data_IF_701046391830
#
_entry.id   IF_701046391830
#
_cell.length_a   1.000
_cell.length_b   1.000
_cell.length_c   1.000
_cell.angle_alpha   90.00
_cell.angle_beta   90.00
_cell.angle_gamma   90.00
#
_symmetry.space_group_name_H-M   'P 1'
#
loop_
_entity.id
_entity.type
_entity.pdbx_description
1 polymer ?
#
# COMPACT_ATOMS: atom_id res chain seq x y z
N UNK A 1 -3.24 33.01 20.64
CA UNK A 1 -2.87 31.39 21.30
C UNK A 1 -1.82 30.31 20.15
N UNK A 2 -0.86 30.45 19.91
CA UNK A 2 -0.21 29.79 19.11
C UNK A 2 -0.74 28.13 19.01
N UNK A 3 -1.03 27.89 17.99
CA UNK A 3 -1.99 26.57 17.41
C UNK A 3 -1.00 25.14 18.05
N UNK A 4 -0.74 24.89 18.77
CA UNK A 4 -0.03 23.54 19.10
C UNK A 4 -0.46 22.43 17.51
N UNK A 5 -1.16 22.44 16.85
CA UNK A 5 -1.06 21.62 15.98
C UNK A 5 -0.92 22.18 14.63
N UNK A 6 -0.14 21.15 14.13
CA UNK A 6 0.76 21.04 12.88
C UNK A 6 2.27 21.08 12.69
N UNK A 7 2.32 19.84 13.75
CA UNK A 7 3.90 19.45 13.94
C UNK A 7 3.63 18.51 12.91
N UNK A 8 5.33 18.20 12.08
CA UNK A 8 5.61 17.20 11.14
C UNK A 8 5.64 16.08 11.99
N UNK A 9 4.54 15.18 11.68
CA UNK A 9 4.70 13.73 12.47
C UNK A 9 5.54 13.19 11.73
N UNK A 10 6.77 11.96 11.91
CA UNK A 10 7.68 11.40 11.51
C UNK A 10 7.98 10.01 11.64
N UNK A 11 8.12 8.82 10.58
CA UNK A 11 8.31 7.55 10.52
C UNK A 11 9.43 7.63 9.71
N UNK A 12 10.73 6.96 10.52
CA UNK A 12 11.73 6.70 9.06
C UNK A 12 12.26 5.31 9.70
N UNK A 13 12.03 4.25 8.63
CA UNK A 13 13.00 3.04 9.34
C UNK A 13 13.59 2.11 8.24
N UNK A 14 14.98 2.16 8.47
CA UNK A 14 15.27 0.96 7.26
C UNK A 14 15.42 -0.20 7.93
N UNK A 15 15.73 -0.94 7.21
CA UNK A 15 15.88 -2.38 7.23
C UNK A 15 16.79 -3.19 6.43
N UNK A 16 18.08 -3.88 6.88
CA UNK A 16 18.89 -4.40 7.00
C UNK A 16 19.22 -5.94 6.70
N UNK A 17 19.82 -6.73 5.63
CA UNK A 17 20.04 -7.91 5.98
C UNK A 17 21.69 -7.88 6.86
N UNK A 18 21.60 -8.77 7.39
CA UNK A 18 22.43 -9.10 8.55
C UNK A 18 22.65 -10.82 8.95
N UNK A 19 23.83 -11.06 8.82
CA UNK A 19 23.95 -12.74 8.95
C UNK A 19 22.44 -13.36 8.54
N UNK A 20 22.21 -13.30 7.23
CA UNK A 20 21.33 -13.47 6.37
C UNK A 20 19.80 -13.80 6.92
N UNK A 21 20.02 -12.46 8.72
CA UNK A 21 18.63 -11.72 8.74
C UNK A 21 18.38 -10.92 8.60
N UNK A 22 16.94 -10.60 8.33
CA UNK A 22 16.80 -8.76 8.04
C UNK A 22 16.70 -8.00 9.50
N UNK A 23 17.37 -7.11 10.13
CA UNK A 23 17.14 -6.32 10.79
C UNK A 23 16.84 -4.70 11.01
N UNK A 24 16.48 -3.99 11.95
CA UNK A 24 15.84 -2.85 11.62
C UNK A 24 17.21 -1.96 12.26
N UNK A 25 17.65 -1.42 11.00
CA UNK A 25 19.26 -1.05 11.08
C UNK A 25 18.98 0.67 11.85
N UNK A 26 17.84 1.12 11.35
CA UNK A 26 17.70 2.77 12.18
C UNK A 26 16.20 2.75 11.79
N UNK A 27 16.14 3.56 12.65
CA UNK A 27 14.42 3.55 13.74
C UNK A 27 14.17 4.94 14.25
N UNK A 28 13.47 5.86 13.73
CA UNK A 28 13.21 7.44 14.31
C UNK A 28 11.55 7.74 14.18
N UNK A 29 11.28 7.84 15.21
CA UNK A 29 9.79 8.51 14.72
C UNK A 29 9.26 9.28 15.58
N UNK A 30 8.18 10.09 15.57
CA UNK A 30 8.01 11.55 16.40
C UNK A 30 6.39 11.13 17.08
N UNK A 31 6.23 11.45 17.71
CA UNK A 31 4.53 11.50 18.52
C UNK A 31 4.16 12.22 17.22
N UNK A 32 2.22 12.00 17.45
CA UNK A 32 2.11 10.58 17.80
C UNK A 32 2.35 9.10 17.12
N UNK A 33 3.29 8.82 16.66
CA UNK A 33 3.43 7.63 16.47
C UNK A 33 4.67 6.90 17.40
N UNK A 34 4.19 6.05 17.42
CA UNK A 34 5.45 4.45 18.17
C UNK A 34 5.28 3.57 17.45
N UNK A 35 6.68 2.94 17.49
CA UNK A 35 7.12 1.88 16.60
C UNK A 35 7.41 0.63 17.69
N UNK A 36 7.19 -0.67 18.26
CA UNK A 36 7.63 -1.23 19.07
C UNK A 36 8.81 -2.16 18.59
N UNK A 37 9.50 -3.09 18.98
CA UNK A 37 10.49 -4.01 18.72
C UNK A 37 10.03 -4.49 17.31
N UNK A 38 10.20 -5.33 16.36
CA UNK A 38 9.71 -5.59 14.78
C UNK A 38 9.62 -7.50 15.45
N UNK A 39 8.43 -7.62 14.83
CA UNK A 39 7.87 -9.04 14.97
C UNK A 39 9.17 -9.57 13.98
N UNK A 40 10.02 -10.96 14.64
CA UNK A 40 10.78 -11.60 13.25
C UNK A 40 9.93 -12.74 12.44
N UNK A 41 9.65 -12.67 11.14
CA UNK A 41 9.14 -13.59 10.32
C UNK A 41 10.16 -15.26 9.87
N UNK A 42 9.31 -15.96 9.96
CA UNK A 42 9.80 -17.63 9.75
C UNK A 42 11.04 -17.48 8.22
N UNK A 43 10.78 -16.42 7.23
CA UNK A 43 11.52 -16.67 6.31
C UNK A 43 12.83 -15.80 6.72
N UNK A 44 12.98 -15.49 7.78
CA UNK A 44 13.65 -14.28 8.28
C UNK A 44 13.87 -13.00 7.98
N UNK A 45 12.69 -12.21 7.30
CA UNK A 45 12.28 -10.89 7.46
C UNK A 45 11.88 -10.66 8.10
N UNK A 46 11.48 -9.31 8.48
CA UNK A 46 10.61 -8.66 9.87
C UNK A 46 9.41 -7.75 9.47
N UNK A 47 8.51 -7.14 10.76
CA UNK A 47 7.50 -6.95 10.59
C UNK A 47 7.55 -5.99 11.34
N UNK A 48 7.09 -4.87 10.99
CA UNK A 48 6.90 -3.16 11.86
C UNK A 48 5.45 -3.00 11.50
N UNK A 49 5.13 -2.57 13.26
CA UNK A 49 3.55 -1.71 13.45
C UNK A 49 4.07 -0.53 14.22
N UNK A 50 4.11 0.52 13.03
CA UNK A 50 3.39 1.89 13.68
C UNK A 50 2.13 1.57 14.35
N UNK A 51 2.32 2.23 15.68
CA UNK A 51 1.19 2.67 16.86
C UNK A 51 0.74 4.34 16.79
N UNK A 52 -0.18 4.35 16.28
CA UNK A 52 -0.98 5.73 16.48
C UNK A 52 -1.64 6.25 17.85
N UNK A 53 -0.84 7.09 18.67
CA UNK A 53 -1.50 7.06 19.77
C UNK A 53 -2.04 8.21 19.88
N UNK A 54 -3.04 8.71 18.93
CA UNK A 54 -3.96 9.76 18.43
C UNK A 54 -5.19 9.20 18.34
N UNK A 55 -6.49 10.09 17.98
CA UNK A 55 -7.55 9.75 18.00
C UNK A 55 -7.81 9.63 16.22
N UNK A 56 -6.68 9.98 15.73
CA UNK A 56 -7.03 10.04 14.02
C UNK A 56 -6.32 11.28 13.61
N UNK A 57 -6.19 11.48 12.31
CA UNK A 57 -5.41 12.90 11.80
C UNK A 57 -6.91 13.92 11.60
N UNK A 58 -6.00 14.87 11.72
CA UNK A 58 -6.96 16.26 12.29
C UNK A 58 -6.33 17.23 11.01
N UNK A 59 -7.06 18.46 11.29
CA UNK A 59 -7.08 19.78 10.16
C UNK A 59 -5.56 19.79 10.54
N UNK A 60 -4.98 20.58 9.39
CA UNK A 60 -3.16 20.94 9.68
C UNK A 60 -2.20 19.93 10.09
N UNK A 61 -2.46 18.64 10.50
CA UNK A 61 -1.36 17.43 10.57
C UNK A 61 -1.03 17.31 9.38
N UNK A 62 0.43 17.31 9.04
CA UNK A 62 1.49 16.51 8.60
C UNK A 62 1.88 15.64 8.51
N UNK A 63 2.35 15.03 7.90
CA UNK A 63 2.60 12.99 7.97
C UNK A 63 4.04 12.83 7.11
N UNK A 64 5.28 12.54 7.67
CA UNK A 64 6.15 12.23 6.65
C UNK A 64 6.38 10.87 7.03
N UNK A 65 6.84 9.95 6.31
CA UNK A 65 7.23 8.73 6.45
C UNK A 65 8.10 7.92 5.20
N UNK A 66 9.27 7.76 5.64
CA UNK A 66 10.32 6.88 4.96
C UNK A 66 10.69 5.70 5.24
N UNK A 67 10.55 4.62 4.48
CA UNK A 67 10.92 3.54 4.28
C UNK A 67 12.22 3.01 3.45
N UNK A 68 13.10 2.54 3.99
CA UNK A 68 14.81 2.22 3.05
C UNK A 68 14.19 0.46 3.55
N UNK A 69 14.29 -0.18 2.45
CA UNK A 69 14.66 -1.84 2.79
C UNK A 69 16.06 -2.19 1.55
N UNK A 70 17.11 -1.90 2.33
CA UNK A 70 18.26 -2.71 1.96
C UNK A 70 18.48 -3.47 0.86
N UNK A 71 19.65 -4.12 0.64
CA UNK A 71 20.00 -5.17 -0.23
C UNK A 71 19.54 -6.67 0.51
N UNK A 72 18.50 -7.75 -0.24
CA UNK A 72 18.13 -8.98 0.51
C UNK A 72 17.20 -8.80 1.70
N UNK A 73 16.79 -7.75 2.56
CA UNK A 73 16.01 -7.68 3.65
C UNK A 73 14.44 -7.74 2.94
N UNK A 74 14.05 -8.04 3.81
CA UNK A 74 12.33 -8.28 3.71
C UNK A 74 11.62 -7.93 4.78
N UNK A 75 10.94 -6.30 4.59
CA UNK A 75 10.45 -5.81 5.74
C UNK A 75 8.78 -5.61 5.53
N UNK A 76 8.21 -5.84 6.28
CA UNK A 76 6.64 -5.89 6.35
C UNK A 76 6.12 -4.60 7.23
N UNK A 77 5.50 -3.77 6.81
CA UNK A 77 4.66 -2.09 7.32
C UNK A 77 3.56 -2.79 7.43
N UNK A 78 2.83 -2.62 8.41
CA UNK A 78 1.12 -2.22 8.85
C UNK A 78 1.19 -1.78 10.17
N UNK A 79 -0.16 -0.69 9.73
CA UNK A 79 -0.57 -0.25 11.36
C UNK A 79 -1.64 -1.25 12.01
N UNK A 80 -1.65 -0.58 13.31
CA UNK A 80 -2.68 -1.36 14.44
C UNK A 80 -3.75 -1.54 14.60
N UNK A 81 -4.63 -0.06 13.82
CA UNK A 81 -6.02 0.15 14.12
C UNK A 81 -6.34 1.39 12.85
N UNK A 82 -7.39 0.73 12.14
CA UNK A 82 -8.36 1.70 11.30
C UNK A 82 -8.16 2.88 11.32
N UNK A 83 -7.12 3.55 10.24
CA UNK A 83 -7.04 5.00 10.15
C UNK A 83 -8.14 6.33 9.84
N UNK A 84 -8.31 6.88 11.02
CA UNK A 84 -9.24 7.95 10.84
C UNK A 84 -9.23 9.42 10.24
N UNK A 85 -9.84 9.81 9.46
CA UNK A 85 -9.40 11.45 9.12
C UNK A 85 -10.99 12.38 9.87
N UNK A 86 -10.50 12.87 10.79
CA UNK A 86 -11.47 13.66 11.30
C UNK A 86 -12.19 14.45 10.74
N UNK A 87 -13.22 14.90 11.30
CA UNK A 87 -13.58 16.52 10.50
C UNK A 87 -12.95 17.35 10.36
N UNK A 88 -12.66 18.47 9.37
CA UNK A 88 -12.44 19.53 9.24
C UNK A 88 -13.19 20.53 8.67
N UNK A 89 -12.79 21.85 9.80
CA UNK A 89 -13.73 22.74 9.23
C UNK A 89 -13.73 23.67 8.42
N UNK A 90 -11.91 23.87 8.36
CA UNK A 90 -11.27 24.29 7.54
C UNK A 90 -10.30 23.42 7.60
N UNK A 91 -9.30 24.08 5.67
CA UNK A 91 -7.59 23.63 5.97
C UNK A 91 -8.38 21.48 5.06
N UNK A 92 -6.76 21.08 5.26
CA UNK A 92 -6.90 19.59 5.13
C UNK A 92 -5.57 19.05 5.89
N UNK A 93 -5.24 17.88 6.03
CA UNK A 93 -4.26 16.94 6.13
C UNK A 93 -3.77 16.64 5.15
N UNK A 94 -2.26 16.33 5.58
CA UNK A 94 -1.40 15.82 4.37
C UNK A 94 -0.45 14.35 4.59
N UNK A 95 0.06 13.50 3.69
CA UNK A 95 1.01 12.40 3.92
C UNK A 95 1.93 12.80 3.08
N UNK A 96 3.02 12.69 3.22
CA UNK A 96 4.18 12.19 2.00
C UNK A 96 4.75 10.95 2.75
N UNK A 97 4.90 10.16 1.78
CA UNK A 97 5.44 8.56 1.82
C UNK A 97 6.55 8.53 0.83
N UNK A 98 7.67 8.27 1.33
CA UNK A 98 8.92 8.11 0.65
C UNK A 98 9.28 6.45 1.03
N UNK A 99 9.54 5.83 -0.20
CA UNK A 99 9.67 4.19 -0.30
C UNK A 99 11.59 4.05 -1.42
N UNK A 100 12.03 3.42 -1.07
CA UNK A 100 13.24 2.92 -1.52
C UNK A 100 13.49 1.45 -1.18
N UNK A 101 13.38 0.40 -2.36
CA UNK A 101 13.54 -1.48 -2.10
C UNK A 101 14.76 -1.33 -3.19
N UNK A 102 15.97 -1.97 -2.36
CA UNK A 102 17.02 -2.15 -3.24
C UNK A 102 17.37 -3.44 -3.67
N UNK A 103 18.12 -3.75 -4.53
CA UNK A 103 18.00 -5.01 -5.43
C UNK A 103 17.86 -6.34 -4.02
N UNK A 104 17.12 -7.66 -4.78
CA UNK A 104 16.90 -8.75 -3.96
C UNK A 104 16.22 -8.13 -2.73
N UNK A 105 15.39 -7.14 -2.82
CA UNK A 105 14.67 -6.71 -1.31
C UNK A 105 13.35 -6.68 -1.34
N UNK A 106 12.58 -7.41 -0.11
CA UNK A 106 11.01 -7.12 -0.48
C UNK A 106 10.53 -6.25 0.45
N UNK A 107 9.48 -5.58 -0.09
CA UNK A 107 8.49 -4.82 0.77
C UNK A 107 7.10 -5.11 0.64
N UNK A 108 6.57 -4.97 1.78
CA UNK A 108 5.45 -5.43 2.19
C UNK A 108 4.44 -4.58 2.55
N UNK A 109 3.59 -3.58 2.12
CA UNK A 109 3.10 -1.88 2.58
C UNK A 109 1.84 -1.98 2.50
N UNK A 110 0.89 -2.71 3.74
CA UNK A 110 -0.13 -2.76 3.42
C UNK A 110 -0.93 -1.92 5.10
N UNK A 111 -1.16 -0.97 4.89
CA UNK A 111 -1.26 -0.05 6.52
C UNK A 111 -3.20 -0.52 6.39
N UNK A 112 -3.57 -0.30 7.98
CA UNK A 112 -4.98 -0.74 8.18
C UNK A 112 -6.27 0.48 6.92
N UNK A 113 -7.36 0.32 6.79
CA UNK A 113 -8.27 0.83 5.79
C UNK A 113 -8.30 2.42 6.56
N UNK A 114 -8.86 3.32 5.56
CA UNK A 114 -8.45 4.48 6.13
C UNK A 114 -10.32 5.09 5.87
N UNK A 115 -10.44 5.56 7.19
CA UNK A 115 -11.76 6.26 6.97
C UNK A 115 -12.07 8.01 7.21
N UNK A 116 -12.26 8.34 6.01
CA UNK A 116 -12.78 9.84 6.08
C UNK A 116 -14.11 9.70 6.66
N UNK A 117 -13.76 10.89 7.36
CA UNK A 117 -15.10 11.33 8.34
C UNK A 117 -16.18 12.36 7.62
N UNK A 118 -16.86 12.35 7.74
CA UNK A 118 -17.80 13.89 6.96
C UNK A 118 -17.08 15.35 7.09
N UNK A 119 -17.55 15.66 6.24
CA UNK A 119 -16.62 17.28 6.27
C UNK A 119 -14.70 17.04 6.11
N UNK A 120 -14.21 15.92 6.45
CA UNK A 120 -12.37 15.94 5.86
C UNK A 120 -12.07 16.13 4.89
N UNK A 121 -10.84 16.24 5.01
CA UNK A 121 -9.98 16.52 4.09
C UNK A 121 -9.00 16.39 3.69
N UNK A 122 -8.25 15.62 3.32
CA UNK A 122 -6.94 14.41 3.21
C UNK A 122 -6.18 14.75 1.52
N UNK A 123 -4.89 14.67 1.85
CA UNK A 123 -4.19 14.84 0.51
C UNK A 123 -2.83 13.67 1.21
N UNK A 124 -3.04 12.64 0.18
CA UNK A 124 -1.83 11.78 0.09
C UNK A 124 -0.89 11.52 -1.20
N UNK A 125 0.49 11.65 -0.94
CA UNK A 125 1.51 11.21 -2.11
C UNK A 125 2.91 10.58 -1.60
N UNK A 126 2.62 9.46 -2.46
CA UNK A 126 3.39 8.31 -2.27
C UNK A 126 4.74 8.04 -3.02
N UNK A 127 5.85 8.18 -2.84
CA UNK A 127 6.54 7.76 -4.19
C UNK A 127 7.53 6.08 -3.56
N UNK A 128 7.74 5.36 -4.71
CA UNK A 128 8.01 4.63 -4.04
C UNK A 128 9.09 3.64 -5.68
N UNK A 129 10.12 3.73 -5.40
CA UNK A 129 11.95 3.48 -5.63
C UNK A 129 12.22 2.10 -5.40
N UNK A 130 11.66 1.39 -6.63
CA UNK A 130 12.31 -0.03 -6.45
C UNK A 130 13.71 0.07 -7.80
N UNK A 131 14.96 -0.30 -7.12
CA UNK A 131 15.94 -0.32 -8.08
C UNK A 131 16.13 -1.04 -8.77
N UNK A 132 15.54 -2.01 -9.00
CA UNK A 132 15.61 -3.01 -10.48
C UNK A 132 14.59 -4.31 -10.05
N UNK A 133 14.64 -5.07 -11.44
CA UNK A 133 13.78 -6.25 -11.45
C UNK A 133 13.43 -7.04 -10.39
N UNK A 134 15.01 -7.03 -9.40
CA UNK A 134 14.91 -8.21 -8.30
C UNK A 134 13.83 -7.25 -6.91
N UNK A 135 14.12 -6.16 -7.41
CA UNK A 135 13.06 -5.45 -6.09
C UNK A 135 11.52 -5.70 -5.81
N UNK A 136 11.38 -6.15 -5.14
CA UNK A 136 9.31 -6.78 -4.87
C UNK A 136 8.95 -5.68 -3.72
N UNK A 137 7.83 -5.79 -4.07
CA UNK A 137 6.47 -5.18 -3.81
C UNK A 137 5.50 -5.78 -3.66
N UNK A 138 4.83 -5.53 -2.35
CA UNK A 138 3.40 -5.78 -2.31
C UNK A 138 3.00 -4.30 -1.74
N UNK A 139 2.08 -3.94 -2.33
CA UNK A 139 1.89 -2.43 -1.74
C UNK A 139 -0.39 -2.54 -1.93
N UNK A 140 -0.50 -2.67 -1.22
CA UNK A 140 -2.51 -2.34 -0.37
C UNK A 140 -2.71 -1.06 0.32
N UNK A 141 -3.41 -0.32 -0.32
CA UNK A 141 -4.51 0.83 0.50
C UNK A 141 -6.29 0.41 0.15
N UNK A 142 -6.50 0.18 1.14
CA UNK A 142 -7.96 0.50 1.55
C UNK A 142 -8.47 1.55 1.83
N UNK A 143 -9.26 1.94 1.18
CA UNK A 143 -10.51 2.89 1.83
C UNK A 143 -11.76 3.07 1.81
N UNK A 144 -12.42 3.39 2.79
CA UNK A 144 -13.95 3.24 2.98
C UNK A 144 -14.62 4.51 2.72
N UNK A 145 -16.37 4.72 2.13
CA UNK A 145 -16.95 5.77 1.86
C UNK A 145 -17.00 6.45 2.95
N UNK A 146 -16.21 6.18 3.99
CA UNK A 146 -16.74 7.25 5.10
C UNK A 146 -17.01 5.99 6.81
N UNK A 147 -17.41 6.61 7.46
CA UNK A 147 -18.29 6.22 8.80
C UNK A 147 -19.41 5.52 8.40
N UNK A 148 -19.79 4.16 7.11
CA UNK A 148 -20.93 3.30 7.13
C UNK A 148 -21.74 3.01 8.11
N UNK A 149 -21.11 3.05 9.34
CA UNK A 149 -22.08 2.41 10.26
C UNK A 149 -22.86 3.93 10.88
N UNK A 150 -22.70 5.29 10.81
CA UNK A 150 -23.35 6.11 11.30
C UNK A 150 -23.73 7.09 10.16
N UNK A 151 -24.41 6.20 8.84
CA UNK A 151 -24.95 6.66 7.83
C UNK A 151 -23.90 8.27 6.73
N UNK A 152 -22.75 8.01 7.20
CA UNK A 152 -21.66 8.97 6.54
C UNK A 152 -21.25 8.05 5.20
N UNK A 153 -21.66 8.16 4.15
CA UNK A 153 -21.41 7.53 3.01
C UNK A 153 -20.94 9.25 2.36
N UNK A 154 -19.37 9.20 1.57
CA UNK A 154 -19.02 10.12 0.48
C UNK A 154 -19.51 11.51 1.05
N UNK A 155 -19.25 11.77 2.41
CA UNK A 155 -19.78 12.83 3.00
C UNK A 155 -17.95 14.05 3.00
N UNK A 156 -17.17 13.39 2.89
CA UNK A 156 -15.92 14.18 3.00
C UNK A 156 -15.66 15.08 2.12
N UNK A 157 -14.98 15.83 2.41
CA UNK A 157 -14.79 16.61 1.21
C UNK A 157 -14.12 16.75 -0.11
N UNK A 158 -12.96 15.89 0.57
CA UNK A 158 -11.93 15.48 -0.52
C UNK A 158 -11.13 14.20 0.30
N UNK A 159 -10.81 13.82 -0.31
CA UNK A 159 -9.63 12.14 -0.52
C UNK A 159 -9.13 12.51 -1.98
N UNK A 160 -7.63 12.41 -1.57
CA UNK A 160 -6.76 12.20 -2.38
C UNK A 160 -5.71 11.18 -2.11
N UNK A 161 -5.26 10.23 -2.85
CA UNK A 161 -4.46 9.35 -2.40
C UNK A 161 -3.61 9.27 -3.87
N UNK A 162 -2.20 9.66 -4.31
CA UNK A 162 -1.13 9.88 -5.64
C UNK A 162 -0.25 8.72 -5.17
N UNK A 163 -0.05 7.51 -6.06
CA UNK A 163 0.99 6.65 -6.19
C UNK A 163 1.91 6.88 -7.44
N UNK A 164 3.50 7.30 -7.17
CA UNK A 164 3.94 7.68 -8.21
C UNK A 164 5.21 5.77 -7.25
N UNK A 165 5.41 5.16 -8.84
CA UNK A 165 6.12 3.95 -8.59
C UNK A 165 7.17 4.21 -9.76
N UNK A 166 8.54 3.97 -9.27
CA UNK A 166 10.07 3.88 -10.28
C UNK A 166 10.21 2.55 -10.25
N UNK A 167 11.08 2.40 -11.04
CA UNK A 167 11.88 1.27 -11.34
C UNK A 167 13.06 1.43 -11.87
N UNK A 168 13.99 1.44 -11.50
CA UNK A 168 15.28 2.62 -12.11
C UNK A 168 14.91 4.47 -11.86
N UNK A 169 15.27 4.51 -13.11
CA UNK A 169 14.33 5.86 -13.45
C UNK A 169 13.20 5.92 -14.51
N UNK A 170 12.49 5.07 -14.70
CA UNK A 170 11.58 4.77 -15.11
C UNK A 170 9.96 4.51 -14.02
N UNK A 171 9.38 5.39 -14.60
CA UNK A 171 7.78 5.48 -13.72
C UNK A 171 6.98 4.58 -14.47
N UNK A 172 6.85 3.40 -13.63
CA UNK A 172 5.94 1.66 -13.99
C UNK A 172 4.72 1.96 -14.11
N UNK A 173 4.26 2.72 -12.77
CA UNK A 173 3.08 2.39 -12.45
C UNK A 173 2.86 4.01 -11.52
N UNK A 174 1.62 4.62 -12.25
CA UNK A 174 0.97 5.72 -11.38
C UNK A 174 -1.19 5.76 -11.21
N UNK A 175 -1.44 5.23 -9.78
CA UNK A 175 -2.51 6.15 -9.56
C UNK A 175 -3.16 7.10 -8.73
N UNK A 176 -4.23 7.88 -9.18
CA UNK A 176 -4.39 8.79 -8.45
C UNK A 176 -5.78 9.01 -8.24
N UNK A 177 -5.24 8.06 -7.24
CA UNK A 177 -7.10 7.90 -6.86
C UNK A 177 -7.64 10.16 -5.99
N UNK A 178 -8.68 10.46 -6.60
CA UNK A 178 -9.22 11.78 -6.39
C UNK A 178 -10.47 11.65 -6.24
N UNK A 179 -11.35 11.43 -4.90
CA UNK A 179 -12.42 11.70 -4.79
C UNK A 179 -12.85 13.34 -3.93
N UNK A 180 -13.82 13.91 -4.70
CA UNK A 180 -14.31 14.96 -4.32
C UNK A 180 -16.12 15.15 -4.60
N UNK A 181 -17.11 14.07 -3.73
CA UNK A 181 -18.26 13.81 -3.68
C UNK A 181 -19.15 15.13 -3.92
N UNK A 182 -18.96 15.91 -3.68
CA UNK A 182 -19.79 16.73 -3.88
C UNK A 182 -19.65 17.16 -5.25
N UNK A 183 -18.85 17.17 -6.22
CA UNK A 183 -18.85 16.97 -7.53
C UNK A 183 -18.62 15.84 -8.18
N UNK A 184 -18.48 14.49 -7.37
CA UNK A 184 -18.42 13.33 -8.58
C UNK A 184 -19.97 12.88 -8.17
N UNK A 185 -20.31 11.95 -8.75
CA UNK A 185 -21.22 11.18 -8.43
C UNK A 185 -20.79 9.36 -7.81
N UNK A 186 -20.62 9.42 -6.78
CA UNK A 186 -19.49 8.44 -5.93
C UNK A 186 -20.34 7.02 -5.83
N UNK A 187 -21.66 7.03 -5.91
CA UNK A 187 -22.68 5.68 -6.36
C UNK A 187 -22.43 5.96 -7.86
N UNK A 188 -22.36 6.06 -8.54
CA UNK A 188 -22.86 6.03 -10.15
C UNK A 188 -21.45 5.13 -10.57
N UNK A 189 -22.08 5.04 -12.11
CA UNK A 189 -21.69 3.78 -12.55
C UNK A 189 -19.95 4.22 -12.70
N UNK A 190 -19.22 3.10 -12.83
CA UNK A 190 -17.85 3.28 -12.86
C UNK A 190 -16.73 3.91 -11.54
N UNK A 191 -17.85 4.26 -10.54
CA UNK A 191 -17.55 5.04 -9.20
C UNK A 191 -17.48 3.42 -8.05
N UNK A 192 -18.36 3.41 -7.21
CA UNK A 192 -18.61 2.51 -5.94
C UNK A 192 -19.84 1.85 -6.07
N UNK A 193 -20.62 2.10 -6.89
CA UNK A 193 -21.87 1.22 -7.28
C UNK A 193 -22.42 0.50 -6.41
N UNK A 194 -22.69 1.35 -5.24
CA UNK A 194 -23.23 0.59 -4.08
C UNK A 194 -22.43 -0.06 -3.05
N UNK A 195 -20.95 -0.40 -3.39
CA UNK A 195 -20.23 -0.78 -2.58
C UNK A 195 -19.31 0.51 -1.84
N UNK A 196 -18.75 0.19 -0.54
CA UNK A 196 -18.45 0.89 0.80
C UNK A 196 -17.07 1.08 0.62
N UNK A 197 -16.54 -0.09 0.12
CA UNK A 197 -14.66 0.29 0.31
C UNK A 197 -14.52 -0.41 -0.81
N UNK A 198 -12.72 0.27 -1.25
CA UNK A 198 -12.31 -0.01 -2.44
C UNK A 198 -10.59 -0.13 -1.90
N UNK A 199 -10.21 -1.20 -2.61
CA UNK A 199 -8.77 -1.50 -2.50
C UNK A 199 -8.01 -1.09 -3.66
N UNK A 200 -6.84 -0.74 -2.98
CA UNK A 200 -5.82 -0.73 -4.88
C UNK A 200 -4.78 -1.52 -4.45
N UNK A 201 -4.44 -2.48 -5.50
CA UNK A 201 -3.03 -3.53 -4.80
C UNK A 201 -2.02 -2.91 -6.29
N UNK A 202 -0.93 -2.97 -5.74
CA UNK A 202 0.38 -3.17 -6.64
C UNK A 202 1.14 -4.24 -6.34
N UNK A 203 1.20 -5.36 -6.91
CA UNK A 203 2.24 -6.46 -7.45
C UNK A 203 3.48 -6.44 -8.16
N UNK A 204 4.39 -5.99 -7.96
CA UNK A 204 5.78 -6.32 -8.40
C UNK A 204 5.56 -7.59 -9.06
N UNK A 205 6.15 -7.53 -10.45
CA UNK A 205 6.52 -8.96 -11.02
C UNK A 205 7.64 -9.84 -10.55
N UNK A 206 7.15 -11.08 -10.70
CA UNK A 206 8.11 -12.10 -10.04
C UNK A 206 9.32 -12.41 -11.04
N UNK A 207 10.82 -12.07 -10.98
CA UNK A 207 11.80 -12.71 -11.81
C UNK A 207 12.32 -13.95 -10.85
N UNK A 208 12.52 -14.74 -12.10
CA UNK A 208 13.75 -15.74 -11.34
C UNK A 208 14.73 -15.56 -10.91
N UNK A 209 15.02 -16.64 -9.74
CA UNK A 209 15.95 -15.97 -8.48
C UNK A 209 17.44 -15.55 -8.73
N UNK A 210 17.74 -16.02 -10.15
CA UNK A 210 19.29 -15.80 -10.72
C UNK A 210 19.24 -14.45 -11.18
N UNK A 211 19.25 -13.89 -9.98
CA UNK A 211 19.50 -12.23 -10.51
C UNK A 211 21.11 -11.27 -11.55
N UNK A 212 21.67 -12.44 -11.75
CA UNK A 212 22.31 -12.04 -13.21
C UNK A 212 22.44 -12.16 -13.92
N UNK A 213 20.68 -13.21 -14.61
CA UNK A 213 19.81 -13.41 -15.52
C UNK A 213 18.93 -12.15 -15.83
N UNK A 214 18.60 -11.32 -14.54
CA UNK A 214 17.02 -10.50 -14.98
C UNK A 214 17.78 -9.67 -15.56
N UNK A 215 18.73 -9.38 -15.74
CA UNK A 215 19.75 -7.77 -16.70
C UNK A 215 20.00 -8.66 -18.02
N UNK A 216 20.19 -9.62 -17.89
CA UNK A 216 21.08 -10.31 -19.43
C UNK A 216 19.87 -10.99 -20.35
N UNK A 217 19.56 -10.49 -21.22
CA UNK A 217 18.40 -11.00 -22.54
C UNK A 217 18.41 -12.00 -22.94
N UNK A 218 18.65 -13.47 -22.63
CA UNK A 218 18.01 -14.77 -22.75
C UNK A 218 16.62 -14.86 -22.81
N UNK A 219 16.19 -15.06 -24.21
CA UNK A 219 14.73 -15.24 -24.12
C UNK A 219 14.05 -16.53 -23.58
N UNK A 220 14.77 -17.26 -22.96
CA UNK A 220 14.39 -18.08 -21.97
C UNK A 220 13.85 -17.68 -20.80
N UNK A 221 14.42 -16.97 -19.98
CA UNK A 221 14.47 -16.10 -18.63
C UNK A 221 13.15 -15.28 -18.81
N UNK A 222 12.91 -14.76 -19.88
CA UNK A 222 11.84 -13.92 -20.60
C UNK A 222 10.80 -14.62 -20.01
N UNK A 223 10.43 -15.77 -21.05
CA UNK A 223 9.34 -16.35 -21.47
C UNK A 223 8.78 -17.29 -20.27
N UNK A 224 9.95 -17.75 -19.12
CA UNK A 224 9.59 -17.85 -17.81
C UNK A 224 8.86 -17.25 -16.99
N UNK A 225 9.63 -15.52 -16.53
CA UNK A 225 8.73 -14.98 -15.92
C UNK A 225 7.69 -14.15 -16.08
N UNK A 226 7.24 -14.77 -17.36
CA UNK A 226 6.10 -14.11 -18.51
C UNK A 226 4.71 -15.05 -17.87
N UNK A 227 5.49 -16.45 -17.81
CA UNK A 227 4.25 -17.28 -17.68
C UNK A 227 4.12 -17.35 -16.04
N UNK A 228 5.15 -17.24 -15.10
CA UNK A 228 4.81 -17.06 -14.11
C UNK A 228 4.04 -15.58 -13.44
N UNK A 229 4.13 -14.76 -14.36
CA UNK A 229 3.00 -13.69 -13.76
C UNK A 229 1.84 -13.76 -14.49
N UNK A 230 1.99 -14.80 -15.69
CA UNK A 230 0.58 -15.00 -15.97
C UNK A 230 -0.30 -15.65 -15.25
N UNK A 231 0.32 -16.95 -14.53
CA UNK A 231 -0.31 -17.89 -13.61
C UNK A 231 -0.35 -17.13 -12.66
N UNK A 232 0.21 -16.43 -12.06
CA UNK A 232 -0.38 -15.03 -10.65
C UNK A 232 -1.39 -14.27 -10.93
N UNK A 233 -1.54 -14.03 -11.98
CA UNK A 233 -2.62 -12.72 -12.58
C UNK A 233 -3.91 -13.96 -12.58
N UNK A 234 -3.91 -15.54 -13.45
CA UNK A 234 -5.04 -16.03 -13.34
C UNK A 234 -5.75 -16.92 -12.22
N UNK A 235 -4.67 -17.03 -11.42
CA UNK A 235 -4.72 -17.00 -9.55
C UNK A 235 -5.81 -16.30 -8.96
N UNK A 236 -5.17 -15.24 -9.48
CA UNK A 236 -5.85 -13.90 -8.47
C UNK A 236 -7.08 -14.01 -9.39
N UNK A 237 -6.86 -13.62 -10.48
CA UNK A 237 -8.60 -14.00 -11.31
C UNK A 237 -9.90 -14.67 -10.05
N UNK A 238 -9.22 -16.09 -10.02
CA UNK A 238 -10.21 -17.18 -9.57
C UNK A 238 -10.38 -16.74 -8.56
N UNK A 239 -9.52 -16.44 -7.49
CA UNK A 239 -9.61 -15.60 -6.51
C UNK A 239 -11.08 -14.42 -6.35
N UNK A 240 -10.95 -13.22 -7.42
CA UNK A 240 -12.31 -12.19 -7.17
C UNK A 240 -13.43 -12.54 -7.93
N UNK A 241 -13.57 -14.03 -8.96
CA UNK A 241 -14.56 -14.51 -9.38
C UNK A 241 -15.54 -15.17 -8.44
N UNK A 242 -14.44 -15.94 -7.64
CA UNK A 242 -15.17 -17.31 -6.57
C UNK A 242 -15.65 -16.56 -5.20
N UNK A 243 -15.27 -14.89 -5.19
CA UNK A 243 -16.11 -14.09 -3.96
C UNK A 243 -17.34 -12.93 -4.28
N UNK A 244 -18.12 -14.04 -4.02
CA UNK A 244 -20.04 -12.54 -4.57
C UNK A 244 -19.93 -11.41 -3.73
N UNK A 245 -19.26 -11.00 -3.04
CA UNK A 245 -19.25 -10.29 -1.84
C UNK A 245 -18.19 -8.82 -2.43
N UNK A 246 -17.35 -9.45 -3.60
CA UNK A 246 -16.50 -8.40 -4.07
C UNK A 246 -16.74 -8.06 -5.72
N UNK A 247 -16.29 -7.02 -6.29
CA UNK A 247 -16.06 -7.27 -7.46
C UNK A 247 -14.91 -6.33 -7.78
N UNK A 248 -13.99 -6.68 -8.99
CA UNK A 248 -13.02 -6.71 -9.12
C UNK A 248 -11.98 -6.73 -10.19
N UNK A 249 -10.86 -6.44 -10.58
CA UNK A 249 -9.93 -7.10 -11.50
C UNK A 249 -8.87 -6.61 -11.06
N UNK A 250 -7.94 -7.63 -11.98
CA UNK A 250 -6.85 -7.51 -12.32
C UNK A 250 -6.03 -7.19 -13.55
N UNK A 251 -4.98 -6.28 -13.85
CA UNK A 251 -4.16 -5.76 -15.19
C UNK A 251 -2.90 -5.91 -14.97
N UNK A 252 -2.53 -7.03 -15.91
CA UNK A 252 -1.12 -6.87 -16.18
C UNK A 252 -0.80 -5.53 -16.70
N UNK A 253 0.59 -5.03 -16.21
CA UNK A 253 1.15 -3.54 -16.85
C UNK A 253 2.14 -4.59 -17.88
N UNK A 254 2.24 -3.35 -18.68
CA UNK A 254 3.41 -3.32 -19.94
C UNK A 254 4.75 -4.11 -19.19
N UNK A 255 5.12 -3.52 -17.95
CA UNK A 255 6.28 -4.32 -17.17
C UNK A 255 6.32 -5.66 -16.76
N UNK A 256 4.77 -5.96 -16.79
CA UNK A 256 4.99 -7.50 -16.43
C UNK A 256 4.08 -7.42 -14.89
N UNK A 257 4.15 -6.18 -14.47
CA UNK A 257 3.70 -5.68 -12.42
C UNK A 257 1.78 -6.30 -12.76
N UNK A 258 1.48 -6.20 -12.30
CA UNK A 258 -0.06 -6.63 -11.93
C UNK A 258 -0.29 -5.14 -10.52
N UNK A 259 -1.40 -4.33 -11.33
CA UNK A 259 -2.33 -3.41 -10.91
C UNK A 259 -3.87 -4.39 -10.55
N UNK A 260 -4.41 -4.20 -9.11
CA UNK A 260 -5.72 -4.78 -9.18
C UNK A 260 -6.66 -3.64 -8.45
N UNK A 261 -7.98 -3.41 -8.86
CA UNK A 261 -8.80 -2.45 -8.15
C UNK A 261 -9.66 -3.62 -7.34
N UNK A 262 -10.20 -3.63 -6.02
CA UNK A 262 -11.55 -4.25 -5.82
C UNK A 262 -12.52 -3.62 -5.06
N UNK A 263 -13.95 -3.66 -5.14
CA UNK A 263 -14.46 -3.20 -4.53
C UNK A 263 -15.55 -4.08 -3.17
N UNK A 264 -16.12 -3.74 -2.36
CA UNK A 264 -16.24 -4.72 -1.31
C UNK A 264 -17.50 -3.80 -0.36
N UNK A 265 -18.10 -4.27 0.39
CA UNK A 265 -19.11 -4.12 1.29
C UNK A 265 -18.38 -3.51 2.75
N UNK A 266 -17.31 -4.45 3.03
CA UNK A 266 -16.76 -4.48 4.05
C UNK A 266 -15.06 -4.68 4.15
N UNK A 267 -14.10 -3.47 5.09
CA UNK A 267 -12.97 -3.67 4.90
C UNK A 267 -11.83 -4.80 5.21
N UNK A 268 -12.67 -5.62 6.11
CA UNK A 268 -12.29 -6.95 6.73
C UNK A 268 -12.27 -8.01 5.60
N UNK A 269 -13.18 -7.69 4.82
CA UNK A 269 -13.63 -8.48 3.43
C UNK A 269 -12.56 -8.03 2.36
N UNK A 270 -12.34 -7.24 2.00
CA UNK A 270 -11.08 -6.68 1.46
C UNK A 270 -9.62 -6.91 1.69
N UNK A 271 -9.54 -6.80 3.36
CA UNK A 271 -8.31 -7.64 3.88
C UNK A 271 -7.89 -8.90 3.41
N UNK A 272 -9.22 -9.90 3.72
CA UNK A 272 -8.91 -11.36 3.99
C UNK A 272 -8.61 -11.44 2.09
N UNK A 273 -9.56 -10.76 1.03
CA UNK A 273 -8.92 -11.10 -0.01
C UNK A 273 -7.61 -10.64 -0.28
N UNK A 274 -7.01 -9.63 0.40
CA UNK A 274 -5.73 -9.28 -0.30
C UNK A 274 -4.62 -10.09 0.57
N UNK A 275 -5.14 -11.00 1.79
CA UNK A 275 -4.03 -11.78 2.35
C UNK A 275 -4.54 -12.93 1.90
N UNK A 276 -5.42 -13.62 0.94
CA UNK A 276 -5.36 -14.41 -0.08
C UNK A 276 -4.25 -14.72 -1.43
N UNK A 277 -4.36 -12.83 -1.76
CA UNK A 277 -3.14 -12.80 -2.90
C UNK A 277 -2.36 -12.62 -2.27
N UNK A 278 -1.68 -11.95 -1.18
CA UNK A 278 -0.53 -11.90 -0.79
C UNK A 278 0.14 -13.01 -0.72
N UNK A 279 -0.41 -14.66 0.14
CA UNK A 279 0.13 -15.73 0.45
C UNK A 279 0.70 -16.51 -1.15
N UNK A 280 -0.59 -16.20 -1.95
CA UNK A 280 0.26 -16.46 -3.53
C UNK A 280 1.32 -16.01 -3.96
N UNK A 281 1.31 -14.66 -3.66
CA UNK A 281 2.36 -13.78 -4.10
C UNK A 281 3.74 -14.06 -3.68
N UNK A 282 3.68 -14.83 -2.08
CA UNK A 282 4.97 -15.31 -1.19
C UNK A 282 5.01 -16.86 -1.80
N UNK A 283 4.15 -17.40 -2.02
CA UNK A 283 4.33 -18.69 -2.53
C UNK A 283 5.21 -18.91 -3.78
N UNK A 284 5.24 -18.11 -4.76
CA UNK A 284 5.63 -18.05 -6.31
C UNK A 284 7.24 -17.51 -6.05
N UNK A 285 7.66 -17.19 -4.54
CA UNK A 285 9.13 -16.67 -4.39
C UNK A 285 9.29 -18.43 -3.87
N UNK A 286 8.99 -19.11 -3.50
CA UNK A 286 10.44 -20.45 -3.37
C UNK A 286 10.30 -21.53 -4.50
#
# INVERSE_FOLDING_TARGET
MDNKFGKISRISACAALKDGRTILEDLSFTAPYKIMMPFEKENGGIQIMPLCASAGIMAGDSQEFSYHVKEGADLEVLSQSFEKIHKMDEGSATRTIEVQVDKNATLYYYPQPVIPFAQSAFDSKMTIHLEDETSRLFLLEIISCGRNAHDERFQYRRFSSKVLLYRGDKLIYRDNTRYEPDKMPMEGIGMYEGYTHMANLFLSKICSRDGENCSRESGTAKMADSAINLELQEKIWQILDEDPEIDGGVTRLTTGDLALRIFGHRAQKLQQVAEKIKKIYENERT
#
